data_IF_175741636894
#
_entry.id   IF_175741636894
#
_cell.length_a   1.000
_cell.length_b   1.000
_cell.length_c   1.000
_cell.angle_alpha   90.00
_cell.angle_beta   90.00
_cell.angle_gamma   90.00
#
_symmetry.space_group_name_H-M   'P 1'
#
loop_
_entity.id
_entity.type
_entity.pdbx_description
1 polymer ?
#
# COMPACT_ATOMS: atom_id res chain seq x y z
N UNK A 1 20.83 19.12 13.98
CA UNK A 1 19.76 19.17 13.06
C UNK A 1 20.32 18.97 11.86
N UNK A 2 20.02 18.39 10.70
CA UNK A 2 20.57 18.83 9.51
C UNK A 2 19.31 18.49 7.97
N UNK A 3 19.16 19.61 7.49
CA UNK A 3 18.04 19.62 5.69
C UNK A 3 18.86 19.00 5.04
N UNK A 4 18.14 18.28 4.42
CA UNK A 4 18.69 17.47 2.46
C UNK A 4 17.22 17.89 1.95
N UNK A 5 17.36 17.87 0.66
CA UNK A 5 16.40 18.05 -0.70
C UNK A 5 15.57 17.25 0.07
N UNK A 6 16.32 15.91 -0.02
CA UNK A 6 15.56 14.40 -0.31
C UNK A 6 14.83 13.86 0.61
N UNK A 7 15.52 14.63 1.96
CA UNK A 7 15.01 13.85 2.49
C UNK A 7 13.92 14.80 4.10
N UNK A 8 14.16 15.92 3.76
CA UNK A 8 13.48 17.02 4.49
C UNK A 8 14.65 17.34 5.76
N UNK A 9 13.44 17.90 7.26
CA UNK A 9 14.33 17.88 7.97
C UNK A 9 14.83 16.93 8.79
N UNK A 10 16.12 16.50 9.00
CA UNK A 10 16.77 15.06 10.03
C UNK A 10 17.33 15.70 10.98
N UNK A 11 17.02 14.46 12.29
CA UNK A 11 18.03 14.66 12.97
C UNK A 11 19.32 13.97 12.95
N UNK A 12 20.53 14.10 13.33
CA UNK A 12 21.57 13.48 13.56
C UNK A 12 21.53 12.99 15.18
N UNK A 13 21.70 12.16 15.23
CA UNK A 13 21.50 11.52 16.45
C UNK A 13 22.81 10.37 17.08
N UNK A 14 23.30 11.00 17.95
CA UNK A 14 24.82 10.41 18.19
C UNK A 14 24.39 9.67 19.66
N UNK A 15 24.38 8.47 19.67
CA UNK A 15 23.87 7.63 20.94
C UNK A 15 25.38 6.54 21.52
N UNK A 16 25.34 5.79 22.33
CA UNK A 16 25.91 5.05 22.71
C UNK A 16 25.72 3.90 22.62
N UNK A 17 26.93 3.05 21.42
CA UNK A 17 27.02 1.56 20.93
C UNK A 17 26.88 1.12 21.99
N UNK A 18 25.98 -0.47 21.63
CA UNK A 18 25.57 -1.42 22.51
C UNK A 18 27.13 -2.12 23.07
N UNK A 19 27.57 -2.41 24.49
CA UNK A 19 28.74 -2.83 25.19
C UNK A 19 29.52 -3.28 24.12
N UNK A 20 28.68 -4.71 23.40
CA UNK A 20 29.36 -6.03 22.48
C UNK A 20 30.27 -5.09 21.51
N UNK A 21 29.85 -3.32 21.33
CA UNK A 21 30.47 -3.33 19.48
C UNK A 21 31.19 -2.14 20.22
N UNK A 22 30.96 -1.78 21.96
CA UNK A 22 32.79 -1.01 22.23
C UNK A 22 33.88 -0.90 21.89
N UNK A 23 34.20 -2.64 22.43
CA UNK A 23 35.62 -2.88 22.54
C UNK A 23 36.09 -3.58 21.30
N UNK A 24 34.54 -3.28 19.93
CA UNK A 24 35.31 -3.56 18.91
C UNK A 24 36.52 -2.63 17.67
N UNK A 25 37.08 -2.90 17.05
CA UNK A 25 37.76 -2.43 16.17
C UNK A 25 36.76 -1.45 14.85
N UNK A 26 36.95 -0.49 14.24
CA UNK A 26 36.18 -0.02 13.33
C UNK A 26 35.76 -1.25 11.81
N UNK A 27 36.48 -1.92 11.63
CA UNK A 27 36.14 -2.47 10.77
C UNK A 27 35.55 -3.91 11.41
N UNK A 28 35.39 -4.63 12.48
CA UNK A 28 34.79 -5.06 13.32
C UNK A 28 33.55 -4.82 13.22
N UNK A 29 33.40 -3.19 13.82
CA UNK A 29 32.15 -2.48 14.06
C UNK A 29 31.56 -2.57 13.06
N UNK A 30 32.09 -1.78 11.72
CA UNK A 30 31.57 -2.05 10.25
C UNK A 30 30.74 -3.21 9.79
N UNK A 31 31.75 -4.82 10.11
CA UNK A 31 30.99 -6.06 9.47
C UNK A 31 29.55 -6.34 10.46
N UNK A 32 29.78 -5.79 11.82
CA UNK A 32 29.07 -6.03 12.80
C UNK A 32 27.86 -5.22 12.47
N UNK A 33 27.28 -4.18 12.19
CA UNK A 33 26.30 -2.99 11.61
C UNK A 33 25.67 -3.98 10.64
N UNK A 34 26.62 -4.28 9.77
CA UNK A 34 26.48 -4.25 8.28
C UNK A 34 25.84 -5.99 8.16
N UNK A 35 26.02 -6.91 9.21
CA UNK A 35 25.14 -8.36 9.21
C UNK A 35 24.39 -8.15 10.19
N UNK A 36 24.01 -6.71 11.20
CA UNK A 36 23.42 -6.95 11.99
C UNK A 36 21.60 -5.81 11.41
N UNK A 37 20.81 -6.36 11.15
CA UNK A 37 19.18 -5.67 10.54
C UNK A 37 18.87 -4.70 11.26
N UNK A 38 19.56 -4.33 12.47
CA UNK A 38 19.40 -2.61 13.03
C UNK A 38 19.59 -1.23 12.33
N UNK A 39 18.77 -0.44 13.05
CA UNK A 39 18.66 0.62 11.96
C UNK A 39 18.80 0.91 10.72
N UNK A 40 18.02 -0.57 10.09
CA UNK A 40 17.57 0.05 8.54
C UNK A 40 16.68 0.92 8.17
N UNK A 41 16.76 1.30 7.02
CA UNK A 41 16.50 2.51 6.27
C UNK A 41 14.48 2.24 6.67
N UNK A 42 13.37 3.11 7.26
CA UNK A 42 12.71 3.03 7.35
C UNK A 42 12.18 2.55 8.83
N UNK A 43 12.96 2.13 9.68
CA UNK A 43 12.30 1.07 10.84
C UNK A 43 12.18 2.71 11.82
N UNK A 44 11.27 1.98 12.65
CA UNK A 44 10.45 3.03 13.71
C UNK A 44 11.68 3.38 15.08
N UNK A 45 11.99 4.75 15.37
CA UNK A 45 13.29 4.95 16.46
C UNK A 45 12.15 5.39 17.28
N UNK A 46 12.17 6.09 18.76
CA UNK A 46 11.96 6.43 19.62
C UNK A 46 12.73 6.79 20.39
N UNK A 47 12.80 8.64 20.45
CA UNK A 47 13.91 9.12 21.30
C UNK A 47 12.78 9.76 22.39
N UNK A 48 13.26 8.79 23.65
CA UNK A 48 12.59 9.14 25.45
C UNK A 48 13.70 10.54 25.69
N UNK A 49 13.11 11.89 25.90
CA UNK A 49 13.44 12.56 26.51
C UNK A 49 12.95 13.21 27.72
N UNK A 50 13.56 13.21 28.99
CA UNK A 50 13.52 13.79 30.44
C UNK A 50 13.64 15.17 30.59
N UNK A 51 12.66 15.76 30.62
CA UNK A 51 12.53 16.96 31.38
C UNK A 51 11.66 16.86 33.08
N UNK A 52 12.26 17.64 33.68
CA UNK A 52 11.70 17.21 35.38
C UNK A 52 10.82 16.03 35.55
N UNK A 53 11.61 14.88 35.37
CA UNK A 53 11.08 13.47 35.68
C UNK A 53 10.20 12.91 34.81
N UNK A 54 9.56 13.65 33.74
CA UNK A 54 8.94 13.89 32.52
C UNK A 54 9.79 13.09 31.54
N UNK A 55 9.07 11.59 31.07
CA UNK A 55 9.70 11.00 29.84
C UNK A 55 8.72 11.35 28.95
N UNK A 56 9.11 12.15 27.79
CA UNK A 56 8.20 12.46 26.40
C UNK A 56 8.99 11.61 25.22
N UNK A 57 8.16 10.49 24.60
CA UNK A 57 8.69 10.02 23.54
C UNK A 57 8.53 10.85 22.42
N UNK A 58 9.81 10.87 21.77
CA UNK A 58 10.06 11.99 20.21
C UNK A 58 10.11 10.79 19.09
N UNK A 59 9.44 10.36 17.79
CA UNK A 59 9.40 9.11 17.03
C UNK A 59 9.82 10.09 15.59
N UNK A 60 11.10 8.68 15.47
CA UNK A 60 11.63 8.83 14.07
C UNK A 60 11.41 7.70 13.02
N UNK A 61 12.01 7.81 11.81
CA UNK A 61 12.13 7.40 11.10
C UNK A 61 13.92 6.91 10.69
N UNK A 62 14.50 5.94 10.46
CA UNK A 62 15.87 6.07 9.70
C UNK A 62 15.47 6.52 8.25
N UNK A 63 16.64 7.33 7.93
CA UNK A 63 16.41 8.02 6.60
C UNK A 63 17.73 7.19 6.07
N UNK A 64 18.89 7.07 6.64
CA UNK A 64 19.87 6.46 6.06
C UNK A 64 21.03 5.64 7.18
N UNK A 65 20.86 4.73 6.76
CA UNK A 65 22.35 3.58 7.47
C UNK A 65 23.36 4.09 6.75
N UNK A 66 24.35 4.62 7.19
CA UNK A 66 25.60 4.64 6.92
C UNK A 66 26.67 3.92 7.73
N UNK A 67 27.68 2.81 7.52
CA UNK A 67 28.72 2.47 7.56
C UNK A 67 29.96 2.78 7.28
N UNK A 68 29.88 4.29 6.18
CA UNK A 68 31.03 4.69 5.68
C UNK A 68 31.79 5.70 6.22
N UNK A 69 33.15 4.99 6.09
CA UNK A 69 33.94 6.42 6.79
C UNK A 69 34.28 7.70 6.27
N UNK A 70 33.94 8.09 5.23
CA UNK A 70 34.86 8.98 4.06
C UNK A 70 33.69 9.97 4.00
N UNK A 71 32.20 9.38 4.70
CA UNK A 71 30.98 10.87 4.88
C UNK A 71 30.59 10.94 6.34
N UNK A 72 30.82 12.26 6.85
CA UNK A 72 30.71 12.57 7.58
C UNK A 72 29.24 12.17 8.28
N UNK A 73 29.00 11.72 9.87
CA UNK A 73 28.37 11.03 10.62
C UNK A 73 27.84 9.45 9.94
N UNK A 74 28.19 8.83 10.67
CA UNK A 74 28.62 7.27 10.40
C UNK A 74 28.12 6.23 11.60
N UNK A 75 27.59 5.30 11.18
CA UNK A 75 28.09 4.54 12.54
C UNK A 75 29.35 3.69 13.38
N UNK A 76 30.26 4.25 12.31
CA UNK A 76 31.65 3.93 12.81
C UNK A 76 32.68 4.94 13.30
N UNK A 77 31.82 6.52 13.46
CA UNK A 77 32.29 7.23 13.96
C UNK A 77 33.49 7.17 15.14
N UNK A 78 34.62 7.35 15.33
CA UNK A 78 34.71 7.25 16.86
C UNK A 78 34.33 7.93 17.75
N UNK A 79 34.15 9.38 17.89
CA UNK A 79 33.09 10.02 18.63
C UNK A 79 32.07 9.87 18.91
N UNK A 80 31.59 8.68 18.58
CA UNK A 80 30.17 7.56 18.91
C UNK A 80 29.83 7.19 17.50
N UNK A 81 28.50 6.45 17.23
CA UNK A 81 27.73 6.01 15.89
C UNK A 81 26.89 7.14 15.87
N UNK A 82 26.42 7.04 14.47
CA UNK A 82 25.39 8.48 14.41
C UNK A 82 24.58 8.03 13.59
N UNK A 83 23.23 8.02 13.55
CA UNK A 83 22.30 7.84 12.55
C UNK A 83 21.39 9.20 12.48
N UNK A 84 21.21 9.19 10.75
CA UNK A 84 20.21 10.01 10.60
C UNK A 84 18.78 9.73 10.44
N UNK A 85 17.51 10.83 11.00
CA UNK A 85 16.67 9.75 11.31
C UNK A 85 15.17 11.15 10.75
N UNK A 86 14.31 10.40 10.15
CA UNK A 86 13.24 11.62 9.86
C UNK A 86 12.36 11.55 11.05
N UNK A 87 11.64 13.10 11.08
CA UNK A 87 10.56 12.82 11.98
C UNK A 87 9.05 12.34 11.50
N UNK A 88 8.62 11.60 12.30
CA UNK A 88 7.14 10.83 11.82
C UNK A 88 6.50 12.30 11.64
N UNK A 89 4.94 11.96 11.12
CA UNK A 89 3.93 12.72 10.42
C UNK A 89 3.34 13.07 11.95
N UNK A 90 3.38 12.52 13.04
CA UNK A 90 2.62 12.77 14.37
C UNK A 90 3.33 14.28 15.42
N UNK A 91 4.87 13.84 14.61
CA UNK A 91 5.84 15.08 15.67
C UNK A 91 5.04 16.39 15.75
N UNK A 92 4.71 16.82 16.26
CA UNK A 92 4.31 18.38 16.89
C UNK A 92 5.45 19.24 17.27
N UNK A 93 4.73 20.70 17.02
CA UNK A 93 6.24 21.60 17.50
C UNK A 93 6.21 21.63 18.69
N UNK A 94 5.70 21.31 19.89
CA UNK A 94 5.88 20.70 21.16
C UNK A 94 7.27 19.96 20.89
N UNK A 95 6.83 18.85 20.86
CA UNK A 95 8.28 17.99 20.56
C UNK A 95 9.22 18.19 20.25
N UNK A 96 9.23 19.18 19.42
CA UNK A 96 10.63 20.14 18.77
C UNK A 96 10.95 20.84 19.27
N UNK A 97 10.30 21.53 20.25
CA UNK A 97 11.16 22.58 21.19
C UNK A 97 11.08 21.68 22.36
N UNK A 98 10.50 20.62 22.88
CA UNK A 98 10.94 20.06 24.09
C UNK A 98 12.45 18.95 23.60
N UNK A 99 12.26 18.24 22.14
CA UNK A 99 13.67 18.43 22.17
C UNK A 99 14.74 19.14 22.34
N UNK A 100 14.24 20.03 21.41
CA UNK A 100 15.76 21.25 21.94
C UNK A 100 16.35 21.52 23.19
N UNK A 101 15.10 21.80 23.86
CA UNK A 101 15.55 21.86 25.77
C UNK A 101 16.31 20.62 26.09
N UNK A 102 15.79 19.47 25.95
CA UNK A 102 16.54 18.31 25.97
C UNK A 102 17.96 18.27 25.92
N UNK A 103 18.46 18.57 24.31
CA UNK A 103 19.70 18.96 23.94
C UNK A 103 20.69 19.17 25.10
N UNK A 104 20.08 20.20 26.10
CA UNK A 104 20.97 20.54 27.02
C UNK A 104 21.17 19.79 28.61
N UNK A 105 20.45 18.75 28.45
CA UNK A 105 20.38 17.88 29.85
C UNK A 105 20.32 15.98 29.11
N UNK A 106 21.78 15.78 29.68
CA UNK A 106 22.48 14.44 29.31
C UNK A 106 21.75 13.26 29.82
N UNK A 107 20.36 12.90 29.82
CA UNK A 107 19.98 11.63 30.12
C UNK A 107 18.72 11.21 29.02
N UNK A 108 19.32 11.44 27.80
CA UNK A 108 17.82 10.66 26.56
C UNK A 108 18.29 9.34 26.42
N UNK A 109 17.31 8.31 26.08
CA UNK A 109 17.19 7.12 26.14
C UNK A 109 17.04 7.08 24.63
N UNK A 110 17.35 6.54 23.79
CA UNK A 110 16.95 5.87 22.07
C UNK A 110 16.74 4.69 22.08
N UNK A 111 15.38 4.31 22.15
CA UNK A 111 14.57 2.97 21.40
C UNK A 111 14.74 2.51 20.27
N UNK A 112 14.89 0.98 19.60
CA UNK A 112 14.60 1.11 18.45
C UNK A 112 13.41 -0.30 18.37
N UNK A 113 12.64 0.01 17.25
CA UNK A 113 11.95 -0.67 16.75
C UNK A 113 11.98 -1.82 15.79
N UNK A 114 12.97 -2.70 15.88
CA UNK A 114 13.50 -3.56 14.88
C UNK A 114 12.25 -4.22 13.62
N UNK A 115 12.24 -4.45 12.57
CA UNK A 115 11.35 -4.37 11.57
C UNK A 115 10.10 -3.88 11.43
N UNK A 116 10.09 -2.73 12.60
CA UNK A 116 8.52 -2.18 12.29
C UNK A 116 8.95 -0.92 11.73
N UNK A 117 8.59 -0.65 9.98
CA UNK A 117 8.10 0.46 9.48
C UNK A 117 6.95 0.81 9.01
N UNK A 118 6.61 2.08 9.48
CA UNK A 118 5.33 2.51 9.95
C UNK A 118 4.86 2.92 8.35
N UNK A 119 5.58 3.28 7.55
CA UNK A 119 4.85 3.27 5.85
C UNK A 119 4.51 2.24 5.39
N UNK A 120 4.89 0.69 6.15
CA UNK A 120 4.48 -0.36 5.22
C UNK A 120 2.56 -0.84 5.61
N UNK A 121 2.13 0.27 6.83
CA UNK A 121 0.64 -0.25 7.31
C UNK A 121 0.61 0.94 7.99
N UNK A 122 0.45 1.83 7.61
CA UNK A 122 0.07 2.91 8.75
C UNK A 122 -0.92 3.96 7.44
N UNK A 123 -0.32 3.57 6.27
CA UNK A 123 -1.77 4.20 5.42
C UNK A 123 -2.83 3.12 5.31
N UNK A 124 -2.77 1.31 5.16
CA UNK A 124 -3.36 0.68 5.24
C UNK A 124 -4.62 0.70 6.64
N UNK A 125 -4.46 0.84 7.81
CA UNK A 125 -5.07 1.12 8.92
C UNK A 125 -5.40 2.44 8.93
N UNK A 126 -5.22 3.36 8.54
CA UNK A 126 -6.03 4.52 8.47
C UNK A 126 -7.32 4.55 7.21
N UNK A 127 -6.70 4.05 5.88
CA UNK A 127 -8.45 3.77 5.18
C UNK A 127 -8.84 2.48 6.03
N UNK A 128 -8.83 1.40 6.63
CA UNK A 128 -9.50 0.70 7.45
C UNK A 128 -10.36 1.49 8.34
N UNK A 129 -9.69 2.52 9.12
CA UNK A 129 -10.17 3.71 10.00
C UNK A 129 -11.39 4.07 9.48
N UNK A 130 -11.29 4.47 8.37
CA UNK A 130 -11.84 5.31 7.49
C UNK A 130 -13.04 4.17 7.18
N UNK A 131 -12.64 3.09 6.37
CA UNK A 131 -13.49 2.15 5.70
C UNK A 131 -14.73 2.28 7.14
N UNK A 132 -13.99 1.79 7.98
CA UNK A 132 -15.18 1.23 9.48
C UNK A 132 -15.94 2.18 9.86
N UNK A 133 -15.36 3.62 10.06
CA UNK A 133 -16.38 4.85 9.67
C UNK A 133 -17.57 4.80 8.94
N UNK A 134 -16.93 4.80 7.81
CA UNK A 134 -18.09 5.17 6.75
C UNK A 134 -19.27 4.38 6.85
N UNK A 135 -18.65 2.82 7.02
CA UNK A 135 -19.63 1.49 6.84
C UNK A 135 -20.21 1.22 5.06
N UNK A 136 -19.17 1.73 4.28
CA UNK A 136 -18.93 1.50 2.64
C UNK A 136 -19.26 0.48 2.07
N UNK A 137 -17.88 -0.59 3.07
CA UNK A 137 -17.51 -1.63 2.33
C UNK A 137 -18.64 -3.14 2.76
N UNK A 138 -18.76 -3.59 1.48
CA UNK A 138 -20.15 -4.86 2.02
C UNK A 138 -19.25 -5.67 2.06
N UNK A 139 -17.18 -5.62 1.65
CA UNK A 139 -16.76 -7.00 2.36
C UNK A 139 -16.33 -6.81 3.62
N UNK A 140 -16.14 -5.57 4.59
CA UNK A 140 -16.14 -5.85 5.69
C UNK A 140 -17.52 -6.03 6.40
N UNK A 141 -18.68 -5.82 6.15
CA UNK A 141 -19.89 -5.91 6.57
C UNK A 141 -19.83 -7.19 6.57
N UNK A 142 -19.47 -8.11 5.53
CA UNK A 142 -19.43 -9.40 5.65
C UNK A 142 -18.55 -10.33 5.98
N UNK A 143 -17.41 -9.70 6.32
CA UNK A 143 -16.06 -10.45 7.53
C UNK A 143 -16.19 -10.15 8.66
N UNK A 144 -17.20 -8.71 9.16
CA UNK A 144 -17.00 -8.48 10.86
C UNK A 144 -18.69 -9.31 11.22
N UNK A 145 -19.19 -9.81 10.53
CA UNK A 145 -20.16 -10.35 11.36
C UNK A 145 -20.31 -11.66 10.73
N UNK A 146 -19.67 -12.42 11.49
CA UNK A 146 -19.56 -14.13 11.88
C UNK A 146 -20.42 -13.92 12.94
N UNK A 147 -21.83 -14.66 12.68
CA UNK A 147 -22.62 -14.85 14.00
C UNK A 147 -24.13 -14.40 14.29
N UNK A 148 -24.66 -13.17 13.24
CA UNK A 148 -25.93 -13.34 12.93
C UNK A 148 -26.45 -13.89 11.94
N UNK A 149 -26.63 -15.63 12.69
CA UNK A 149 -27.40 -16.13 11.51
C UNK A 149 -27.23 -16.16 9.77
N UNK A 150 -26.45 -16.75 9.09
CA UNK A 150 -26.63 -17.49 7.68
C UNK A 150 -28.09 -17.62 7.15
N UNK A 151 -29.22 -17.35 8.01
CA UNK A 151 -30.43 -17.59 7.17
C UNK A 151 -30.77 -16.21 6.15
N UNK A 152 -29.72 -14.84 6.51
CA UNK A 152 -30.05 -14.38 5.51
C UNK A 152 -29.87 -14.28 3.99
N UNK A 153 -30.20 -14.74 3.36
CA UNK A 153 -29.39 -14.76 1.54
C UNK A 153 -28.90 -13.61 1.57
N UNK A 154 -27.47 -13.69 1.25
CA UNK A 154 -26.69 -12.87 0.42
C UNK A 154 -27.35 -11.77 -0.29
N UNK A 155 -27.64 -10.71 0.13
CA UNK A 155 -28.58 -9.98 -1.31
C UNK A 155 -27.54 -9.62 -2.57
N UNK A 156 -28.37 -9.38 -3.80
CA UNK A 156 -27.41 -9.12 -5.06
C UNK A 156 -26.52 -7.59 -4.62
N UNK A 157 -25.67 -7.34 -5.25
CA UNK A 157 -25.15 -6.08 -5.56
C UNK A 157 -25.58 -5.02 -5.57
N UNK A 158 -25.17 -3.53 -5.29
CA UNK A 158 -26.21 -2.23 -4.91
C UNK A 158 -27.04 -2.13 -6.60
N UNK A 159 -25.89 -1.79 -7.12
CA UNK A 159 -26.03 -1.86 -8.71
C UNK A 159 -27.21 -2.90 -9.45
N UNK A 160 -27.02 -4.27 -8.92
CA UNK A 160 -27.93 -4.62 -9.80
C UNK A 160 -29.23 -5.09 -9.17
N UNK A 161 -29.50 -3.98 -8.49
CA UNK A 161 -30.91 -3.70 -7.33
C UNK A 161 -31.29 -3.10 -7.97
N UNK A 162 -31.15 -2.11 -9.00
CA UNK A 162 -31.96 -0.82 -9.57
C UNK A 162 -33.66 -1.46 -10.74
N UNK A 163 -34.59 -1.06 -10.69
CA UNK A 163 -35.67 -1.34 -11.46
C UNK A 163 -34.81 -1.01 -13.00
N UNK A 164 -35.20 -2.35 -13.83
CA UNK A 164 -34.61 -2.62 -15.18
C UNK A 164 -33.63 -2.89 -15.32
N UNK A 165 -32.49 -2.94 -14.05
CA UNK A 165 -31.30 -3.27 -14.69
C UNK A 165 -31.27 -4.79 -14.63
N UNK A 166 -30.29 -5.78 -15.93
CA UNK A 166 -30.00 -6.72 -16.10
C UNK A 166 -28.88 -7.13 -16.83
N UNK A 167 -27.95 -7.92 -16.34
CA UNK A 167 -26.64 -8.68 -16.55
C UNK A 167 -27.02 -8.99 -18.08
N UNK A 168 -26.18 -8.34 -19.05
CA UNK A 168 -26.19 -8.70 -20.35
C UNK A 168 -24.50 -9.61 -20.76
N UNK A 169 -25.42 -11.01 -20.55
CA UNK A 169 -23.98 -12.28 -20.75
C UNK A 169 -23.62 -12.54 -21.74
N UNK A 170 -24.00 -11.73 -22.96
CA UNK A 170 -23.92 -11.73 -24.50
C UNK A 170 -22.11 -12.07 -24.62
N UNK A 171 -21.38 -11.76 -23.98
CA UNK A 171 -20.23 -12.31 -24.39
C UNK A 171 -19.30 -13.62 -23.69
N UNK A 172 -20.33 -14.19 -23.11
CA UNK A 172 -19.61 -15.39 -22.66
C UNK A 172 -20.62 -16.45 -23.22
N UNK A 173 -21.14 -16.53 -24.29
CA UNK A 173 -21.95 -17.49 -25.16
C UNK A 173 -21.48 -17.77 -26.69
N UNK A 174 -21.68 -18.70 -26.92
CA UNK A 174 -20.71 -19.00 -28.08
C UNK A 174 -21.11 -18.93 -29.32
N UNK A 175 -22.25 -18.44 -29.37
CA UNK A 175 -23.05 -17.66 -30.54
C UNK A 175 -23.27 -17.07 -30.70
N UNK A 176 -22.61 -15.60 -31.28
CA UNK A 176 -23.26 -14.62 -31.60
C UNK A 176 -24.53 -13.75 -32.01
N UNK A 177 -25.31 -14.97 -32.56
CA UNK A 177 -26.66 -14.30 -32.68
C UNK A 177 -27.47 -14.26 -31.64
N UNK A 178 -27.21 -15.36 -30.51
CA UNK A 178 -28.16 -15.13 -28.84
C UNK A 178 -27.90 -13.97 -28.21
N UNK A 179 -29.02 -13.47 -27.61
CA UNK A 179 -28.87 -12.38 -26.49
C UNK A 179 -29.53 -12.97 -25.33
N UNK A 180 -28.82 -13.03 -24.50
CA UNK A 180 -29.22 -13.53 -22.99
C UNK A 180 -28.69 -12.27 -21.62
N UNK A 181 -30.27 -11.72 -21.25
CA UNK A 181 -29.63 -11.02 -20.08
C UNK A 181 -30.03 -12.34 -18.45
N UNK A 182 -29.60 -11.60 -17.41
CA UNK A 182 -29.93 -12.36 -16.31
C UNK A 182 -29.91 -11.46 -15.28
N UNK A 183 -31.45 -11.19 -14.72
CA UNK A 183 -31.76 -10.76 -13.58
C UNK A 183 -31.64 -11.07 -12.06
N UNK A 184 -30.73 -10.69 -11.48
CA UNK A 184 -30.20 -11.15 -9.91
C UNK A 184 -31.53 -11.23 -9.28
N UNK A 185 -31.34 -11.97 -8.21
CA UNK A 185 -33.08 -12.62 -7.50
C UNK A 185 -34.14 -13.12 -8.03
N UNK A 186 -33.54 -13.78 -9.77
CA UNK A 186 -34.97 -14.60 -9.65
C UNK A 186 -34.72 -16.16 -9.24
N UNK A 187 -35.50 -16.86 -10.27
CA UNK A 187 -34.98 -18.42 -10.14
C UNK A 187 -34.11 -19.00 -10.97
N UNK A 188 -32.48 -19.25 -10.83
CA UNK A 188 -31.92 -19.43 -11.50
C UNK A 188 -31.29 -20.69 -11.98
N UNK A 189 -32.33 -21.86 -11.95
CA UNK A 189 -32.13 -23.13 -12.09
C UNK A 189 -32.34 -23.06 -13.81
N UNK A 190 -33.58 -21.93 -14.46
CA UNK A 190 -33.55 -22.14 -15.97
C UNK A 190 -32.33 -21.26 -16.48
N UNK A 191 -31.35 -20.33 -15.94
CA UNK A 191 -30.35 -19.48 -15.93
C UNK A 191 -29.46 -20.76 -16.08
N UNK A 192 -29.52 -21.58 -15.53
CA UNK A 192 -28.11 -22.80 -15.04
C UNK A 192 -28.47 -23.56 -16.96
N UNK A 193 -29.06 -24.13 -16.87
CA UNK A 193 -29.87 -24.75 -17.98
C UNK A 193 -29.25 -24.23 -19.11
N UNK A 194 -29.77 -22.73 -19.48
CA UNK A 194 -29.99 -21.91 -20.46
C UNK A 194 -28.09 -21.83 -20.88
N UNK A 195 -27.68 -21.53 -19.55
CA UNK A 195 -25.94 -21.41 -19.78
C UNK A 195 -24.73 -22.89 -20.27
N UNK A 196 -25.59 -23.71 -19.34
CA UNK A 196 -25.29 -25.31 -19.84
C UNK A 196 -24.78 -25.71 -21.55
N UNK A 197 -26.14 -25.23 -22.48
CA UNK A 197 -26.03 -25.37 -23.23
C UNK A 197 -25.57 -24.26 -24.40
N UNK A 198 -25.59 -22.79 -23.94
CA UNK A 198 -25.17 -21.76 -24.74
C UNK A 198 -23.60 -21.38 -24.45
N UNK A 199 -22.88 -22.02 -23.20
CA UNK A 199 -21.85 -22.06 -23.16
C UNK A 199 -21.01 -23.03 -22.84
N UNK A 200 -19.49 -22.99 -22.71
CA UNK A 200 -18.82 -24.01 -22.48
C UNK A 200 -18.34 -24.28 -20.98
N UNK A 201 -19.68 -24.05 -20.11
CA UNK A 201 -19.20 -23.96 -18.78
C UNK A 201 -19.74 -25.13 -18.17
N UNK A 202 -19.37 -25.77 -17.36
CA UNK A 202 -20.43 -26.93 -16.47
C UNK A 202 -21.01 -26.61 -15.67
N UNK A 203 -22.33 -27.11 -15.16
CA UNK A 203 -22.92 -27.15 -14.44
C UNK A 203 -22.55 -26.54 -12.83
N UNK A 204 -21.40 -27.02 -12.03
CA UNK A 204 -20.34 -26.22 -11.11
C UNK A 204 -20.13 -25.02 -11.19
N UNK A 205 -19.44 -24.74 -12.81
CA UNK A 205 -19.08 -23.39 -13.35
C UNK A 205 -20.15 -22.45 -13.29
N UNK A 206 -21.71 -22.61 -14.05
CA UNK A 206 -23.03 -21.92 -14.00
C UNK A 206 -22.78 -21.48 -12.81
N UNK A 207 -23.26 -22.43 -11.91
CA UNK A 207 -23.55 -22.56 -10.19
C UNK A 207 -22.93 -20.79 -9.59
N UNK A 208 -21.28 -21.16 -10.16
CA UNK A 208 -20.46 -20.48 -9.12
C UNK A 208 -20.55 -18.64 -10.12
N UNK A 209 -20.26 -18.59 -11.28
CA UNK A 209 -20.68 -17.41 -12.49
C UNK A 209 -22.31 -17.02 -11.93
N UNK A 210 -23.04 -17.33 -11.48
CA UNK A 210 -24.27 -16.69 -11.18
C UNK A 210 -24.67 -16.11 -9.79
N UNK A 211 -24.01 -17.33 -8.87
CA UNK A 211 -23.36 -16.87 -7.75
C UNK A 211 -22.64 -15.46 -7.24
N UNK A 212 -21.63 -15.51 -8.23
CA UNK A 212 -20.75 -14.08 -8.11
C UNK A 212 -21.41 -13.10 -8.78
N UNK A 213 -22.51 -12.95 -9.70
CA UNK A 213 -23.24 -11.98 -10.09
C UNK A 213 -24.55 -11.34 -9.25
N UNK A 214 -25.10 -12.61 -8.47
CA UNK A 214 -26.30 -12.60 -7.66
C UNK A 214 -25.86 -12.19 -6.29
N UNK A 215 -25.13 -11.75 -5.79
CA UNK A 215 -24.59 -11.32 -4.21
C UNK A 215 -23.29 -10.70 -4.14
N UNK A 216 -23.32 -9.85 -3.04
CA UNK A 216 -22.52 -9.13 -2.63
C UNK A 216 -21.45 -9.29 -2.61
N UNK A 217 -21.27 -10.68 -1.86
CA UNK A 217 -20.20 -11.36 -1.68
C UNK A 217 -20.43 -13.15 -2.20
N UNK A 218 -19.26 -13.58 -2.82
CA UNK A 218 -19.43 -14.85 -3.28
C UNK A 218 -17.99 -15.69 -2.88
N UNK A 219 -18.54 -16.94 -2.28
CA UNK A 219 -17.46 -18.09 -1.99
C UNK A 219 -17.51 -18.75 -3.27
N UNK A 220 -16.35 -18.92 -3.98
CA UNK A 220 -16.18 -20.18 -5.07
C UNK A 220 -15.19 -21.13 -4.98
N UNK A 221 -15.82 -22.34 -4.10
CA UNK A 221 -14.99 -23.49 -4.16
C UNK A 221 -14.13 -24.31 -5.44
N UNK A 222 -13.40 -24.84 -5.40
CA UNK A 222 -13.04 -25.56 -6.41
C UNK A 222 -11.75 -26.21 -6.36
N UNK A 223 -12.15 -27.77 -6.58
CA UNK A 223 -10.57 -28.48 -6.36
C UNK A 223 -9.74 -27.66 -7.35
N UNK A 224 -8.42 -28.80 -7.21
CA UNK A 224 -7.27 -28.06 -7.95
C UNK A 224 -7.74 -28.68 -9.87
N UNK A 225 -7.24 -28.24 -10.67
CA UNK A 225 -8.09 -27.71 -11.98
C UNK A 225 -9.41 -28.05 -12.45
N UNK A 226 -10.23 -26.92 -11.61
CA UNK A 226 -11.52 -27.21 -11.68
C UNK A 226 -11.68 -25.57 -12.52
N UNK A 227 -10.65 -25.13 -12.95
CA UNK A 227 -10.39 -23.96 -14.51
C UNK A 227 -11.31 -22.99 -13.43
N UNK A 228 -10.81 -22.69 -11.97
CA UNK A 228 -11.80 -21.68 -11.33
C UNK A 228 -11.19 -20.25 -11.91
N UNK A 229 -10.09 -20.31 -12.61
CA UNK A 229 -9.57 -18.95 -13.15
C UNK A 229 -10.27 -18.57 -14.42
N UNK A 230 -10.84 -19.41 -15.35
CA UNK A 230 -11.97 -19.47 -16.67
C UNK A 230 -12.95 -18.84 -16.17
N UNK A 231 -13.89 -19.74 -14.74
CA UNK A 231 -14.98 -18.57 -14.42
C UNK A 231 -14.93 -17.53 -14.01
N UNK A 232 -13.66 -17.21 -13.35
CA UNK A 232 -13.13 -15.21 -13.07
C UNK A 232 -12.62 -14.78 -14.34
N UNK A 233 -12.54 -15.32 -14.98
CA UNK A 233 -12.35 -14.22 -16.63
C UNK A 233 -13.53 -14.20 -17.30
N UNK A 234 -14.37 -15.07 -17.00
CA UNK A 234 -15.90 -14.99 -17.71
C UNK A 234 -16.62 -13.88 -17.02
N UNK A 235 -16.73 -14.06 -15.49
CA UNK A 235 -17.48 -13.04 -14.71
C UNK A 235 -16.79 -11.52 -14.77
N UNK A 236 -15.32 -11.68 -14.96
CA UNK A 236 -15.00 -10.19 -15.47
C UNK A 236 -15.25 -10.01 -16.49
N UNK A 237 -15.24 -10.50 -17.40
CA UNK A 237 -16.20 -10.03 -19.25
C UNK A 237 -17.19 -9.62 -19.17
N UNK A 238 -18.00 -10.30 -18.35
CA UNK A 238 -19.86 -9.88 -18.09
C UNK A 238 -19.82 -8.76 -17.59
N UNK A 239 -19.04 -8.14 -16.12
CA UNK A 239 -18.78 -7.16 -15.70
C UNK A 239 -18.35 -5.97 -16.50
N UNK A 240 -17.40 -6.27 -17.10
CA UNK A 240 -16.83 -5.15 -18.41
C UNK A 240 -18.10 -4.76 -18.86
N UNK A 241 -18.60 -5.60 -19.85
CA UNK A 241 -19.25 -5.46 -20.63
C UNK A 241 -20.58 -4.60 -20.22
N UNK A 242 -21.11 -5.04 -19.01
CA UNK A 242 -22.22 -4.12 -18.80
C UNK A 242 -21.97 -2.86 -17.11
N UNK A 243 -20.34 -2.73 -17.27
CA UNK A 243 -19.35 -1.68 -16.87
C UNK A 243 -20.39 -0.17 -16.74
N UNK A 244 -21.12 0.27 -17.79
CA UNK A 244 -21.85 1.28 -18.42
C UNK A 244 -23.10 1.58 -17.20
N UNK A 245 -24.21 0.44 -17.79
CA UNK A 245 -25.90 0.29 -16.96
C UNK A 245 -25.46 0.06 -15.95
N UNK A 246 -23.92 -0.63 -15.22
CA UNK A 246 -23.98 -1.01 -13.92
C UNK A 246 -23.61 0.45 -13.07
N UNK A 247 -22.90 1.50 -13.61
CA UNK A 247 -22.03 2.62 -13.52
C UNK A 247 -20.77 1.85 -12.25
N UNK A 248 -20.11 0.55 -12.96
CA UNK A 248 -19.37 0.17 -12.24
C UNK A 248 -17.60 1.25 -12.53
N UNK A 249 -16.71 1.09 -11.10
CA UNK A 249 -15.65 1.33 -11.21
C UNK A 249 -14.70 0.21 -11.80
N UNK A 250 -13.36 0.69 -11.34
CA UNK A 250 -11.96 -0.45 -11.93
C UNK A 250 -12.45 -1.76 -11.15
N UNK A 251 -11.83 -2.98 -11.88
CA UNK A 251 -12.13 -3.88 -11.32
C UNK A 251 -10.62 -4.53 -10.47
N UNK A 252 -11.09 -4.50 -9.26
CA UNK A 252 -9.48 -4.80 -8.37
C UNK A 252 -9.36 -6.67 -8.87
N UNK A 253 -8.48 -6.68 -9.01
CA UNK A 253 -7.91 -8.44 -8.89
C UNK A 253 -6.73 -8.52 -7.88
N UNK A 254 -6.91 -9.34 -6.66
CA UNK A 254 -5.78 -9.86 -6.11
C UNK A 254 -5.77 -10.92 -5.67
N UNK A 255 -4.60 -11.43 -5.58
CA UNK A 255 -4.51 -13.00 -5.32
C UNK A 255 -2.55 -12.95 -4.79
N UNK A 256 -2.48 -14.19 -4.16
CA UNK A 256 -1.48 -14.64 -3.12
C UNK A 256 -0.01 -14.16 -3.80
N UNK A 257 -0.16 -14.88 -4.87
CA UNK A 257 1.19 -15.28 -5.34
C UNK A 257 1.30 -13.91 -6.90
N UNK A 258 2.49 -13.26 -7.03
CA UNK A 258 2.68 -12.90 -8.58
C UNK A 258 2.00 -13.87 -9.90
N UNK A 259 2.82 -15.16 -9.42
CA UNK A 259 2.66 -15.91 -10.29
C UNK A 259 1.13 -16.03 -11.14
N UNK A 260 0.11 -16.66 -9.74
CA UNK A 260 -0.70 -16.98 -9.94
C UNK A 260 -2.08 -15.76 -10.67
N UNK A 261 -1.79 -14.30 -10.40
CA UNK A 261 -2.39 -13.20 -10.44
C UNK A 261 -1.89 -12.90 -12.02
N UNK A 262 -0.34 -13.52 -12.44
CA UNK A 262 0.11 -13.21 -14.16
C UNK A 262 -0.82 -13.89 -14.74
N UNK A 263 -0.77 -15.06 -14.14
CA UNK A 263 -1.15 -16.26 -15.30
C UNK A 263 -2.91 -15.97 -14.82
N UNK A 264 -3.76 -15.38 -14.12
CA UNK A 264 -4.92 -14.90 -14.58
C UNK A 264 -4.95 -13.51 -15.75
N UNK A 265 -4.27 -13.31 -15.40
CA UNK A 265 -4.29 -11.60 -16.38
C UNK A 265 -4.21 -12.14 -17.57
N UNK A 266 -3.48 -13.13 -18.01
CA UNK A 266 -2.90 -13.57 -19.16
C UNK A 266 -4.19 -14.05 -19.76
N UNK A 267 -5.02 -14.76 -19.17
CA UNK A 267 -5.77 -15.68 -19.23
C UNK A 267 -7.17 -14.15 -19.59
N UNK A 268 -7.02 -13.14 -18.89
CA UNK A 268 -8.08 -12.14 -19.22
C UNK A 268 -7.50 -11.70 -20.81
N UNK A 269 -6.38 -11.46 -21.21
CA UNK A 269 -5.79 -11.17 -22.12
C UNK A 269 -6.38 -11.62 -23.72
N UNK A 270 -6.15 -13.32 -23.48
CA UNK A 270 -6.10 -14.07 -24.56
C UNK A 270 -7.65 -13.84 -24.57
N UNK A 271 -8.53 -13.89 -23.50
CA UNK A 271 -9.77 -13.43 -23.66
C UNK A 271 -10.60 -11.97 -24.47
N UNK A 272 -9.32 -11.00 -24.59
CA UNK A 272 -9.77 -9.62 -25.23
C UNK A 272 -9.75 -8.67 -24.12
N UNK A 273 -9.82 -8.43 -22.95
CA UNK A 273 -9.53 -8.04 -21.84
C UNK A 273 -8.34 -7.05 -21.97
N UNK A 274 -8.10 -6.06 -22.69
CA UNK A 274 -6.76 -5.21 -23.15
C UNK A 274 -6.61 -4.14 -22.24
N UNK A 275 -7.55 -3.69 -21.55
CA UNK A 275 -7.45 -2.50 -20.56
C UNK A 275 -7.16 -2.55 -19.18
N UNK A 276 -5.64 -3.24 -19.20
CA UNK A 276 -5.71 -3.25 -17.60
C UNK A 276 -4.30 -2.64 -17.68
N UNK A 277 -4.17 -2.59 -15.85
CA UNK A 277 -2.75 -2.08 -15.20
C UNK A 277 -2.64 -3.51 -14.15
N UNK A 278 -0.84 -3.57 -14.19
CA UNK A 278 -0.36 -4.68 -13.18
C UNK A 278 0.32 -3.91 -12.42
N UNK A 279 -0.17 -3.87 -10.62
CA UNK A 279 0.68 -3.25 -9.90
C UNK A 279 1.43 -3.91 -9.61
N UNK A 280 2.88 -4.07 -9.07
CA UNK A 280 3.65 -5.04 -8.55
C UNK A 280 4.65 -5.09 -9.19
N UNK A 281 5.96 -5.98 -8.32
CA UNK A 281 7.01 -5.79 -8.78
C UNK A 281 7.37 -7.71 -9.22
N UNK A 282 8.26 -7.60 -9.72
CA UNK A 282 8.68 -9.15 -10.55
C UNK A 282 7.72 -10.15 -11.24
N UNK A 283 6.88 -9.21 -11.78
CA UNK A 283 6.30 -9.93 -12.89
C UNK A 283 7.33 -10.80 -13.67
N UNK A 284 6.59 -11.87 -14.06
CA UNK A 284 7.52 -13.19 -14.86
C UNK A 284 7.03 -13.07 -16.24
N UNK A 285 6.10 -12.54 -16.44
CA UNK A 285 5.14 -12.71 -17.80
C UNK A 285 6.09 -11.34 -18.41
N UNK A 286 6.58 -11.83 -20.25
CA UNK A 286 6.54 -11.11 -21.04
C UNK A 286 5.38 -10.03 -21.44
N UNK A 287 4.55 -10.68 -21.77
CA UNK A 287 3.09 -10.23 -22.42
C UNK A 287 2.52 -9.11 -21.20
N UNK A 288 2.76 -9.22 -19.89
CA UNK A 288 2.30 -8.83 -19.22
C UNK A 288 3.15 -7.21 -18.66
N UNK A 289 4.43 -7.27 -19.60
CA UNK A 289 5.47 -5.87 -19.03
C UNK A 289 5.14 -4.21 -19.53
N UNK A 290 4.32 -4.59 -20.56
CA UNK A 290 3.59 -3.21 -21.24
C UNK A 290 2.41 -3.14 -19.97
N UNK A 291 1.80 -3.58 -19.55
CA UNK A 291 0.91 -3.28 -19.07
C UNK A 291 1.07 -3.34 -17.51
N UNK A 292 2.57 -3.30 -16.52
CA UNK A 292 3.29 -2.85 -15.38
C UNK A 292 2.61 -1.51 -15.03
N UNK A 293 2.44 -1.25 -13.94
CA UNK A 293 2.17 0.49 -13.92
C UNK A 293 3.50 1.46 -13.87
N UNK A 294 4.84 0.59 -13.67
CA UNK A 294 6.00 1.18 -13.42
C UNK A 294 6.64 1.26 -15.00
N UNK A 295 6.25 0.58 -15.87
CA UNK A 295 6.56 0.86 -17.13
C UNK A 295 5.60 2.12 -17.72
N UNK A 296 4.51 2.19 -17.71
CA UNK A 296 3.70 2.87 -18.65
C UNK A 296 3.99 4.72 -17.58
N UNK A 297 3.87 4.33 -16.03
CA UNK A 297 4.59 5.50 -15.65
C UNK A 297 5.59 6.64 -16.03
N UNK A 298 6.59 5.55 -16.34
CA UNK A 298 7.75 5.93 -17.42
C UNK A 298 7.60 6.48 -18.41
N UNK A 299 6.59 5.86 -19.60
CA UNK A 299 6.14 6.21 -20.64
C UNK A 299 5.37 7.37 -20.72
N UNK A 300 4.08 7.42 -19.70
CA UNK A 300 3.71 8.57 -19.96
C UNK A 300 4.04 10.22 -19.51
N UNK A 301 4.47 10.98 -20.37
CA UNK A 301 4.77 12.45 -20.25
C UNK A 301 3.50 12.89 -19.08
N UNK A 302 4.48 13.33 -18.14
CA UNK A 302 3.20 13.80 -17.05
C UNK A 302 2.21 15.04 -17.93
N UNK A 303 1.08 14.86 -17.80
CA UNK A 303 0.26 15.79 -18.42
C UNK A 303 0.80 17.12 -17.24
N UNK A 304 0.25 18.07 -18.66
CA UNK A 304 0.64 19.52 -18.00
C UNK A 304 0.00 19.83 -16.82
N UNK A 305 -1.28 19.49 -16.55
CA UNK A 305 -1.92 19.81 -15.25
C UNK A 305 -1.55 18.92 -13.79
N UNK A 306 -0.71 17.73 -13.84
CA UNK A 306 -0.61 16.85 -12.89
C UNK A 306 0.64 17.59 -12.70
N UNK A 307 1.72 18.26 -13.48
CA UNK A 307 3.19 18.61 -13.69
C UNK A 307 2.49 20.06 -12.79
N UNK A 308 1.83 20.96 -12.97
CA UNK A 308 1.31 22.11 -12.44
C UNK A 308 0.65 22.13 -10.74
N UNK A 309 -0.04 21.01 -10.30
CA UNK A 309 -0.52 20.75 -9.23
C UNK A 309 1.03 20.12 -8.66
N UNK A 310 2.10 19.40 -9.14
CA UNK A 310 3.04 18.88 -8.07
C UNK A 310 4.08 20.01 -8.27
N UNK A 311 4.01 21.12 -9.30
CA UNK A 311 4.92 22.26 -9.00
C UNK A 311 4.23 23.16 -7.68
N UNK A 312 3.15 23.14 -7.27
CA UNK A 312 2.49 24.21 -6.54
C UNK A 312 2.80 22.92 -4.93
N UNK A 313 2.33 21.92 -5.26
CA UNK A 313 2.89 21.15 -3.73
C UNK A 313 4.70 21.37 -3.76
N UNK A 314 5.52 21.14 -4.79
CA UNK A 314 7.05 21.44 -4.36
C UNK A 314 7.16 23.26 -4.20
N UNK A 315 6.34 24.22 -4.26
CA UNK A 315 6.60 25.46 -3.84
C UNK A 315 5.86 25.65 -2.44
N UNK A 316 4.78 24.65 -1.93
CA UNK A 316 4.81 24.57 -0.79
C UNK A 316 5.35 24.07 0.00
N UNK A 317 5.79 23.17 -0.17
CA UNK A 317 6.97 22.36 0.78
C UNK A 317 7.97 23.35 0.60
N UNK A 318 8.59 23.71 -0.14
CA UNK A 318 9.35 24.93 -0.25
C UNK A 318 9.53 25.97 0.98
N UNK A 319 8.20 26.82 0.51
CA UNK A 319 8.21 27.73 1.82
C UNK A 319 7.56 27.37 2.98
N UNK A 320 6.87 26.06 3.62
CA UNK A 320 7.30 25.58 4.75
C UNK A 320 9.00 25.49 4.93
N UNK A 321 9.56 24.54 4.25
CA UNK A 321 11.19 24.43 4.29
C UNK A 321 11.70 25.74 4.74
N UNK A 322 11.88 26.93 4.57
CA UNK A 322 12.24 27.97 4.92
C UNK A 322 11.57 28.83 5.81
N UNK A 323 10.05 28.65 6.46
CA UNK A 323 9.54 29.06 7.42
C UNK A 323 10.29 28.25 9.04
N UNK A 324 10.69 26.66 8.53
CA UNK A 324 11.37 26.18 9.37
C UNK A 324 12.19 26.57 10.18
N UNK A 325 13.40 26.35 8.87
CA UNK A 325 14.98 26.72 9.02
C UNK A 325 14.88 28.30 9.62
N UNK A 326 14.27 29.24 9.70
CA UNK A 326 14.11 30.49 9.83
C UNK A 326 13.62 30.37 11.31
N UNK A 327 12.88 29.41 12.18
CA UNK A 327 12.37 29.40 13.35
C UNK A 327 13.84 28.42 14.19
N UNK A 328 14.04 27.27 13.54
CA UNK A 328 14.64 26.59 13.88
C UNK A 328 16.85 27.29 14.30
N UNK A 329 16.84 28.22 13.26
CA UNK A 329 18.22 29.14 13.34
C UNK A 329 18.17 30.07 14.60
N UNK A 330 16.57 30.79 15.01
CA UNK A 330 16.54 31.72 15.89
C UNK A 330 15.96 30.76 17.24
N UNK A 331 15.88 29.55 17.40
CA UNK A 331 15.75 28.93 18.37
C UNK A 331 17.73 28.20 18.83
N UNK A 332 18.19 28.03 18.15
CA UNK A 332 19.00 27.16 18.40
C UNK A 332 20.76 28.15 17.89
N UNK A 333 21.52 27.69 18.44
CA UNK A 333 22.96 28.27 18.23
C UNK A 333 23.58 26.84 17.83
N UNK A 334 23.23 26.78 16.51
CA UNK A 334 23.48 25.77 15.67
C UNK A 334 24.58 26.28 14.69
N UNK A 335 25.82 25.40 15.04
CA UNK A 335 26.97 25.80 14.16
C UNK A 335 26.25 25.77 12.10
N UNK A 336 26.54 26.32 11.47
CA UNK A 336 26.31 26.87 10.42
C UNK A 336 27.21 25.03 9.89
N UNK A 337 26.61 24.43 8.78
CA UNK A 337 27.14 23.56 7.95
C UNK A 337 27.96 24.27 6.98
N UNK A 338 29.56 23.59 6.84
CA UNK A 338 30.57 24.06 6.39
C UNK A 338 29.79 24.84 4.59
N UNK A 339 30.21 25.90 4.44
CA UNK A 339 30.14 25.99 2.78
C UNK A 339 31.23 25.15 2.12
N UNK A 340 31.12 24.08 1.11
CA UNK A 340 31.06 23.86 -0.24
C UNK A 340 30.96 22.21 -0.35
#
# INVERSE_FOLDING_TARGET
MRWTKKHGLEAQIRFQPPADVQRKTTSQRRRWWNATKRLEEGVLLCLITFCDKKGTPVFFTVSKKNTDYQIGDSLITENGPVISAKFTTTTTVQDLIALAVSFQRANNLLVEFPGVIPTTFVPVLENLQELLVSRRSALLKWLLKPGLGFSSSIRPPVYARLPGFAFDLSPIISDPTISLHYKPGTNTARMEESLKHLTTLNEGQCKALLSGLSREFALIQGPPGTRKSYVGTQLVRILLTNRESAALGPIIVVCHTNHALDQFLEHLLTAGVKNMIRIGGNGTSSLLKSKNLRTISRQSLKSRPQAHTLSLAYKAKERGEHILLNHLKSASRIQNPDPN
#
